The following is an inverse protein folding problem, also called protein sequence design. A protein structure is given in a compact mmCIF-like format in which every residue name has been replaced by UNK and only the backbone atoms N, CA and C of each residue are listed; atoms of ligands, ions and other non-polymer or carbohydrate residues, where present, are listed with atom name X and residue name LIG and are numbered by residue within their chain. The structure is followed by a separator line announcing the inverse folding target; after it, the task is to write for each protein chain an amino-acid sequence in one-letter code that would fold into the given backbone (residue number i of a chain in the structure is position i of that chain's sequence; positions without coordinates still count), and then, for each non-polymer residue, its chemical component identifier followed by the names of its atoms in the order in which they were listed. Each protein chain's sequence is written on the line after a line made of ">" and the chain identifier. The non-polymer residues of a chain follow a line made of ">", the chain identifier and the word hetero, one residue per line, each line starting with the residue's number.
data_IF_773236050774
#
_entry.id   IF_773236050774
#
_cell.length_a   1.000
_cell.length_b   1.000
_cell.length_c   1.000
_cell.angle_alpha   90.00
_cell.angle_beta   90.00
_cell.angle_gamma   90.00
#
_symmetry.space_group_name_H-M   'P 1'
#
loop_
_entity.id
_entity.type
_entity.pdbx_description
1 polymer ?
#
# COMPACT_ATOMS: atom_id res chain seq x y z
N UNK A 1 15.81 -9.44 29.84
CA UNK A 1 14.17 -9.25 30.48
C UNK A 1 14.29 -10.81 31.21
N UNK A 2 14.52 -12.13 30.83
CA UNK A 2 14.34 -13.31 32.07
C UNK A 2 15.70 -13.17 32.66
N UNK A 3 16.86 -12.63 32.30
CA UNK A 3 17.68 -12.78 33.53
C UNK A 3 17.60 -11.86 34.89
N UNK A 4 16.66 -10.53 34.28
CA UNK A 4 16.29 -9.94 35.65
C UNK A 4 15.42 -10.59 36.44
N UNK A 5 14.11 -10.99 35.86
CA UNK A 5 12.97 -11.27 36.02
C UNK A 5 13.69 -12.80 36.72
N UNK A 6 14.59 -13.83 36.64
CA UNK A 6 14.98 -15.35 37.44
C UNK A 6 16.09 -14.17 38.51
N UNK A 7 16.39 -13.13 38.46
CA UNK A 7 17.54 -12.59 39.80
C UNK A 7 16.64 -12.05 40.67
N UNK A 8 15.40 -11.20 40.36
CA UNK A 8 14.07 -11.04 41.39
C UNK A 8 13.53 -11.84 41.79
N UNK A 9 13.26 -13.09 41.37
CA UNK A 9 12.24 -13.98 41.69
C UNK A 9 13.37 -14.80 42.78
N UNK A 10 14.58 -15.16 42.57
CA UNK A 10 15.66 -15.55 43.53
C UNK A 10 15.79 -14.64 44.70
N UNK A 11 15.86 -13.39 44.34
CA UNK A 11 15.87 -12.15 45.74
C UNK A 11 14.57 -12.18 46.65
N UNK A 12 13.51 -12.60 45.80
CA UNK A 12 11.99 -13.06 46.72
C UNK A 12 12.20 -14.15 47.48
N UNK A 13 12.60 -15.38 46.87
CA UNK A 13 12.46 -16.61 47.62
C UNK A 13 13.74 -16.72 48.83
N UNK A 14 14.32 -15.73 48.81
CA UNK A 14 15.26 -15.43 49.72
C UNK A 14 14.84 -14.79 51.11
N UNK A 15 14.08 -14.21 50.45
CA UNK A 15 13.51 -13.23 51.60
C UNK A 15 13.91 -11.31 51.76
N UNK A 16 15.17 -11.46 50.88
CA UNK A 16 15.61 -10.17 50.20
C UNK A 16 14.32 -9.26 49.56
N UNK A 17 13.62 -9.36 48.95
CA UNK A 17 12.49 -8.97 48.75
C UNK A 17 11.53 -9.35 49.40
N UNK A 18 10.37 -8.33 49.74
CA UNK A 18 9.04 -8.55 50.26
C UNK A 18 8.12 -8.24 49.43
N UNK A 19 6.75 -9.11 49.30
CA UNK A 19 5.86 -9.42 48.35
C UNK A 19 5.40 -8.13 47.51
N UNK A 20 5.71 -7.17 47.92
CA UNK A 20 4.81 -5.96 48.04
C UNK A 20 5.85 -5.51 47.00
N UNK A 21 6.87 -5.18 47.50
CA UNK A 21 8.11 -4.56 46.57
C UNK A 21 8.29 -5.61 45.50
N UNK A 22 8.12 -7.19 45.16
CA UNK A 22 8.33 -7.56 44.26
C UNK A 22 7.27 -7.28 43.27
N UNK A 23 6.08 -7.31 43.46
CA UNK A 23 4.90 -7.26 43.36
C UNK A 23 5.02 -5.70 42.09
N UNK A 24 5.48 -4.51 42.77
CA UNK A 24 5.72 -3.53 42.36
C UNK A 24 6.62 -3.31 41.10
N UNK A 25 7.84 -3.88 41.42
CA UNK A 25 8.64 -4.12 40.41
C UNK A 25 8.62 -5.22 38.73
N UNK A 26 7.86 -5.92 39.25
CA UNK A 26 7.90 -6.92 38.02
C UNK A 26 6.12 -6.10 37.43
N UNK A 27 5.41 -5.09 38.06
CA UNK A 27 4.60 -4.26 37.31
C UNK A 27 5.31 -3.03 36.38
N UNK A 28 6.52 -2.37 37.15
CA UNK A 28 7.21 -1.46 36.60
C UNK A 28 7.88 -2.41 35.57
N UNK A 29 8.74 -3.16 35.94
CA UNK A 29 9.19 -4.20 34.36
C UNK A 29 8.55 -4.32 33.48
N UNK A 30 7.38 -4.81 33.37
CA UNK A 30 5.70 -5.34 32.52
C UNK A 30 5.73 -3.86 31.58
N UNK A 31 5.01 -2.27 32.57
CA UNK A 31 5.15 -1.47 32.16
C UNK A 31 6.43 -1.23 31.26
N UNK A 32 7.09 -0.95 31.47
CA UNK A 32 8.86 -0.41 31.06
C UNK A 32 8.78 -1.59 29.35
N UNK A 33 8.55 -2.89 29.51
CA UNK A 33 8.98 -3.74 28.94
C UNK A 33 7.77 -3.49 27.37
N UNK A 34 6.20 -3.44 28.01
CA UNK A 34 5.20 -3.25 27.34
C UNK A 34 5.44 -1.47 26.31
N UNK A 35 6.04 -0.46 27.15
CA UNK A 35 6.23 0.93 26.73
C UNK A 35 7.90 0.55 25.39
N UNK A 36 8.89 -0.70 26.18
CA UNK A 36 9.81 -0.99 25.35
C UNK A 36 9.37 -1.02 23.92
N UNK A 37 8.53 -2.24 23.84
CA UNK A 37 8.40 -2.87 22.57
C UNK A 37 7.02 -1.77 22.02
N UNK A 38 6.60 -0.52 22.41
CA UNK A 38 5.78 0.45 21.88
C UNK A 38 7.00 1.12 21.23
N UNK A 39 7.94 1.60 21.95
CA UNK A 39 8.77 2.54 21.83
C UNK A 39 10.30 1.94 20.85
N UNK A 40 10.28 0.39 20.75
CA UNK A 40 10.28 0.02 19.59
C UNK A 40 9.90 0.18 18.60
N UNK A 41 9.74 1.60 18.22
CA UNK A 41 9.02 1.56 17.04
C UNK A 41 8.94 0.98 15.93
N UNK A 42 8.07 -0.07 15.86
CA UNK A 42 7.44 -0.79 14.56
C UNK A 42 7.92 0.63 13.26
N UNK A 43 8.64 0.15 12.60
CA UNK A 43 9.34 1.21 11.43
C UNK A 43 7.99 1.71 10.71
N UNK A 44 8.16 2.77 11.53
CA UNK A 44 6.62 3.49 10.86
C UNK A 44 6.34 3.14 10.17
N UNK A 45 5.25 2.06 9.90
CA UNK A 45 4.46 1.97 8.59
C UNK A 45 3.87 3.13 8.46
N UNK A 46 4.09 4.27 7.59
CA UNK A 46 3.98 5.64 7.25
C UNK A 46 2.42 5.44 6.95
N UNK A 47 1.90 4.30 6.57
CA UNK A 47 0.80 4.14 5.94
C UNK A 47 0.46 2.60 5.62
N UNK A 48 -0.73 2.30 5.74
CA UNK A 48 -1.27 0.57 5.29
C UNK A 48 -1.44 0.54 4.03
N UNK A 49 -1.20 -0.32 3.09
CA UNK A 49 -1.92 -1.13 1.81
C UNK A 49 -3.12 -1.06 2.30
N UNK A 50 -4.07 -0.99 1.97
CA UNK A 50 -5.67 -1.33 1.12
C UNK A 50 -5.82 -2.49 0.55
N UNK A 51 -5.61 -2.10 -0.21
CA UNK A 51 -5.84 -3.33 -1.56
C UNK A 51 -5.22 -2.70 -3.04
N UNK A 52 -4.92 -3.67 -4.29
CA UNK A 52 -5.14 -3.32 -5.29
C UNK A 52 -5.72 -2.30 -5.85
N UNK A 53 -5.16 -1.29 -6.46
CA UNK A 53 -6.39 -0.03 -6.53
C UNK A 53 -6.30 -0.26 -8.28
N UNK A 54 -5.39 -0.19 -8.82
CA UNK A 54 -5.55 -0.72 -10.43
C UNK A 54 -4.14 -1.43 -10.78
N UNK A 55 -4.52 -2.42 -12.19
CA UNK A 55 -3.24 -3.07 -13.24
C UNK A 55 -3.53 -2.00 -14.16
N UNK A 56 -2.13 -1.13 -14.52
CA UNK A 56 -2.01 -0.66 -15.41
C UNK A 56 -1.48 -1.24 -16.91
N UNK A 57 -2.84 -2.04 -18.28
CA UNK A 57 -1.97 -2.71 -18.76
C UNK A 57 -1.60 -2.01 -20.47
N UNK A 58 -0.51 -1.99 -20.53
CA UNK A 58 -0.08 -1.57 -21.99
C UNK A 58 0.01 -2.72 -22.81
N UNK A 59 -0.89 -2.00 -24.25
CA UNK A 59 -0.82 -3.25 -25.49
C UNK A 59 -1.21 -2.49 -26.72
N UNK A 60 -0.84 -3.22 -27.80
CA UNK A 60 -0.63 -2.65 -29.17
C UNK A 60 -2.06 -2.19 -29.78
N UNK A 61 -3.19 -2.37 -29.01
CA UNK A 61 -4.08 -1.72 -29.52
C UNK A 61 -5.62 -1.88 -27.97
N UNK A 62 -5.33 -1.06 -27.79
CA UNK A 62 -6.51 -0.78 -26.05
C UNK A 62 -7.76 -1.38 -26.02
N UNK A 63 -8.21 -0.64 -27.53
CA UNK A 63 -9.48 -0.88 -27.80
C UNK A 63 -10.19 -2.48 -27.96
N UNK A 64 -9.39 -3.29 -28.57
CA UNK A 64 -9.36 -4.93 -28.66
C UNK A 64 -8.69 -5.23 -27.32
N UNK A 65 -8.12 -4.62 -26.60
CA UNK A 65 -7.99 -5.59 -25.28
C UNK A 65 -9.28 -4.75 -24.11
N UNK A 66 -9.64 -3.73 -24.35
CA UNK A 66 -10.74 -3.68 -23.62
C UNK A 66 -12.13 -4.49 -23.98
N UNK A 67 -12.74 -4.54 -25.43
CA UNK A 67 -13.40 -5.23 -25.34
C UNK A 67 -13.43 -6.53 -25.35
N UNK A 68 -12.35 -7.40 -25.08
CA UNK A 68 -11.96 -8.82 -24.76
C UNK A 68 -12.62 -9.13 -23.12
N UNK A 69 -12.16 -7.80 -22.47
CA UNK A 69 -12.36 -8.07 -21.29
C UNK A 69 -14.06 -8.17 -20.65
N UNK A 70 -14.35 -6.87 -21.21
CA UNK A 70 -15.83 -6.49 -21.64
C UNK A 70 -17.20 -7.61 -21.61
N UNK A 71 -16.43 -8.17 -22.80
CA UNK A 71 -17.28 -9.57 -23.76
C UNK A 71 -16.72 -10.83 -22.83
N UNK A 72 -15.42 -11.01 -22.72
CA UNK A 72 -15.52 -11.82 -21.87
C UNK A 72 -15.61 -12.40 -20.18
N UNK A 73 -15.13 -11.09 -19.89
CA UNK A 73 -15.37 -11.20 -18.31
C UNK A 73 -16.54 -10.13 -17.34
N UNK A 74 -16.98 -9.58 -18.20
CA UNK A 74 -18.36 -8.86 -17.79
C UNK A 74 -17.86 -7.39 -17.49
N UNK A 75 -16.50 -6.63 -17.25
CA UNK A 75 -15.81 -5.73 -16.86
C UNK A 75 -16.81 -4.63 -17.53
N UNK A 76 -17.10 -3.68 -16.78
CA UNK A 76 -17.80 -2.41 -16.92
C UNK A 76 -16.83 -1.34 -17.41
N UNK A 77 -16.56 -1.14 -18.29
CA UNK A 77 -16.46 0.46 -18.81
C UNK A 77 -16.40 1.70 -18.09
N UNK A 78 -15.67 2.34 -16.68
CA UNK A 78 -15.93 3.41 -16.51
C UNK A 78 -16.61 4.96 -17.09
N UNK A 79 -17.09 5.56 -16.76
CA UNK A 79 -17.71 6.50 -17.96
C UNK A 79 -16.66 7.58 -17.99
N UNK A 80 -16.33 7.90 -18.82
CA UNK A 80 -15.76 8.97 -18.82
C UNK A 80 -14.40 8.88 -19.15
N UNK A 81 -13.66 7.79 -18.95
CA UNK A 81 -12.61 7.31 -18.99
C UNK A 81 -11.91 6.41 -20.31
N UNK A 82 -12.30 6.27 -21.17
CA UNK A 82 -12.55 6.10 -22.35
C UNK A 82 -11.74 7.07 -23.28
N UNK A 83 -10.28 6.97 -23.58
CA UNK A 83 -10.33 8.69 -24.04
C UNK A 83 -9.74 8.46 -25.10
N UNK A 84 -10.35 7.46 -26.41
CA UNK A 84 -9.30 6.67 -27.58
C UNK A 84 -8.15 6.62 -27.51
N UNK A 85 -7.41 6.64 -26.30
CA UNK A 85 -6.28 5.70 -25.98
C UNK A 85 -5.97 5.25 -24.84
N UNK A 86 -7.02 4.75 -24.01
CA UNK A 86 -7.18 4.09 -23.11
C UNK A 86 -8.30 4.07 -22.22
N UNK A 87 -8.51 2.78 -21.51
CA UNK A 87 -10.34 2.98 -20.97
C UNK A 87 -9.90 1.79 -19.43
N UNK A 88 -10.94 2.49 -18.13
CA UNK A 88 -10.41 1.70 -17.37
C UNK A 88 -12.29 1.13 -16.68
N UNK A 89 -11.64 -0.13 -16.86
CA UNK A 89 -12.14 -1.31 -16.83
C UNK A 89 -12.69 -1.80 -15.54
N UNK A 90 -13.87 -1.33 -14.96
CA UNK A 90 -13.97 -1.99 -13.09
C UNK A 90 -14.31 -3.49 -12.85
N UNK A 91 -13.75 -4.34 -11.88
CA UNK A 91 -13.71 -5.41 -11.52
C UNK A 91 -14.09 -5.13 -9.97
N UNK A 92 -15.19 -6.02 -9.63
CA UNK A 92 -15.04 -5.98 -8.10
C UNK A 92 -16.56 -5.15 -7.84
N UNK A 93 -16.16 -4.88 -6.48
CA UNK A 93 -17.13 -3.35 -5.69
C UNK A 93 -16.96 -1.92 -6.23
N UNK A 94 -18.05 -1.68 -6.54
CA UNK A 94 -17.36 0.16 -7.19
C UNK A 94 -16.24 0.88 -6.01
N UNK A 95 -15.67 1.91 -7.12
CA UNK A 95 -14.51 2.94 -6.19
C UNK A 95 -14.87 3.19 -5.05
N UNK A 96 -14.35 3.37 -3.85
CA UNK A 96 -14.82 3.68 -3.18
C UNK A 96 -15.17 3.15 -2.02
N UNK A 97 -15.87 1.51 -2.34
CA UNK A 97 -15.62 0.69 -1.63
C UNK A 97 -15.00 -1.15 -1.73
N UNK A 98 -13.64 -0.55 -2.04
CA UNK A 98 -12.46 -1.54 -2.23
C UNK A 98 -12.83 -1.37 -4.06
N UNK A 99 -13.13 -1.19 -4.80
CA UNK A 99 -13.09 -2.24 -6.34
C UNK A 99 -12.07 -1.44 -6.76
N UNK A 100 -11.18 -2.21 -7.39
CA UNK A 100 -10.40 -2.69 -8.91
C UNK A 100 -10.77 -2.18 -9.80
N UNK A 101 -9.55 -1.82 -11.05
CA UNK A 101 -9.34 -1.55 -12.03
C UNK A 101 -8.68 -2.01 -13.18
N UNK A 102 -8.91 -2.16 -14.31
CA UNK A 102 -7.73 -2.92 -15.36
C UNK A 102 -7.64 -1.61 -15.99
N UNK A 103 -6.26 -0.66 -15.94
CA UNK A 103 -6.06 0.12 -17.02
C UNK A 103 -5.50 -0.22 -18.72
N UNK A 104 -6.56 -0.50 -19.85
CA UNK A 104 -5.76 -1.07 -20.91
C UNK A 104 -5.45 0.18 -21.94
N UNK A 105 -4.62 0.64 -22.13
CA UNK A 105 -4.07 1.68 -22.96
C UNK A 105 -2.65 1.40 -23.82
N UNK A 106 -2.73 2.06 -24.94
CA UNK A 106 -1.93 2.47 -25.59
C UNK A 106 -0.23 2.63 -25.06
N UNK A 107 0.96 2.61 -25.53
CA UNK A 107 2.12 2.88 -25.00
C UNK A 107 2.06 4.78 -24.85
N UNK A 108 2.28 5.06 -23.81
CA UNK A 108 2.41 6.46 -23.26
C UNK A 108 0.89 7.10 -23.83
N UNK A 109 -0.28 6.45 -23.56
CA UNK A 109 -1.39 6.81 -23.23
C UNK A 109 -2.21 7.31 -25.06
N UNK A 110 -1.23 6.32 -25.72
CA UNK A 110 -1.43 6.86 -27.69
C UNK A 110 -0.32 7.85 -27.94
N UNK A 111 0.99 8.14 -27.26
CA UNK A 111 1.82 9.08 -28.19
C UNK A 111 3.21 8.22 -27.33
N UNK A 112 3.18 7.00 -27.00
CA UNK A 112 4.72 5.99 -26.77
C UNK A 112 4.99 5.61 -28.34
N UNK A 113 5.74 5.04 -28.24
CA UNK A 113 6.50 4.06 -29.36
C UNK A 113 5.66 2.75 -29.15
N UNK A 114 5.19 2.09 -30.69
CA UNK A 114 4.47 1.35 -30.69
C UNK A 114 5.03 -0.14 -29.97
N UNK A 115 4.36 -0.96 -28.92
CA UNK A 115 4.75 -1.78 -29.18
C UNK A 115 4.29 -3.23 -29.67
N UNK A 116 4.85 -4.53 -29.67
CA UNK A 116 4.15 -5.90 -30.28
C UNK A 116 3.44 -6.47 -29.40
N UNK A 117 3.87 -6.21 -27.92
CA UNK A 117 3.77 -7.44 -27.10
C UNK A 117 2.79 -6.81 -25.95
N UNK A 118 2.16 -7.05 -25.37
CA UNK A 118 1.09 -6.63 -24.25
C UNK A 118 2.31 -6.91 -23.01
N UNK A 119 2.19 -5.96 -21.67
CA UNK A 119 2.85 -6.19 -20.61
C UNK A 119 1.95 -5.15 -19.78
N UNK A 120 2.40 -5.43 -18.35
CA UNK A 120 1.85 -4.63 -17.13
C UNK A 120 3.38 -3.61 -16.77
N UNK A 121 2.24 -2.58 -17.06
CA UNK A 121 3.30 -1.45 -17.00
C UNK A 121 3.88 -0.82 -15.65
N UNK A 122 2.39 -0.87 -14.77
CA UNK A 122 2.51 -0.51 -13.17
C UNK A 122 1.67 -1.57 -12.67
N UNK A 123 1.57 -1.76 -11.24
CA UNK A 123 0.77 -1.72 -10.24
C UNK A 123 -0.07 -0.52 -9.41
N UNK A 124 -0.82 -0.19 -9.39
CA UNK A 124 -1.29 0.64 -7.84
C UNK A 124 -1.79 0.47 -6.73
N UNK A 125 -0.91 0.28 -5.45
CA UNK A 125 -2.17 0.12 -4.15
C UNK A 125 -2.53 0.96 -3.80
N UNK A 126 -3.74 1.14 -3.44
CA UNK A 126 -3.97 2.07 -2.50
C UNK A 126 -3.96 2.10 -1.11
N UNK A 127 -3.33 3.34 -0.45
CA UNK A 127 -3.25 3.51 1.18
C UNK A 127 -4.30 4.07 1.94
N UNK A 128 -4.18 3.26 3.19
CA UNK A 128 -4.86 4.28 4.08
C UNK A 128 -4.22 5.70 4.65
N UNK A 129 -5.36 5.93 5.09
CA UNK A 129 -5.12 7.71 5.52
C UNK A 129 -4.60 8.53 4.19
N UNK A 130 -4.44 8.60 3.11
CA UNK A 130 -3.77 9.24 2.77
C UNK A 130 -3.34 10.58 2.80
N UNK A 131 -1.76 11.00 2.95
CA UNK A 131 -0.92 11.69 3.24
C UNK A 131 0.06 11.83 2.62
N UNK A 132 0.21 12.77 1.35
CA UNK A 132 1.51 12.75 0.35
C UNK A 132 3.16 12.84 1.16
N UNK A 133 2.59 14.49 2.05
CA UNK A 133 4.16 14.64 2.91
C UNK A 133 4.40 13.06 4.03
N UNK A 134 3.31 12.52 4.77
CA UNK A 134 3.91 11.42 5.37
C UNK A 134 3.96 10.37 4.65
N UNK A 135 3.51 9.70 3.30
CA UNK A 135 3.88 8.72 2.24
C UNK A 135 5.20 9.20 1.93
N UNK A 136 5.35 10.19 1.48
CA UNK A 136 6.97 10.53 0.85
C UNK A 136 8.17 10.35 2.20
N UNK A 137 7.82 10.70 3.19
CA UNK A 137 8.95 10.62 4.35
C UNK A 137 9.11 8.99 5.09
N UNK A 138 7.90 8.55 4.65
CA UNK A 138 8.26 6.77 4.70
C UNK A 138 8.99 6.43 3.57
N UNK A 139 8.72 6.68 2.86
CA UNK A 139 9.64 6.04 1.49
C UNK A 139 11.03 6.61 1.48
N UNK A 140 11.40 8.10 1.55
CA UNK A 140 12.70 8.47 2.37
C UNK A 140 13.79 7.58 3.48
N UNK A 141 12.76 6.91 4.51
CA UNK A 141 13.14 6.77 5.76
C UNK A 141 13.65 5.22 5.51
N UNK A 142 12.92 4.29 4.17
CA UNK A 142 12.90 3.10 4.33
C UNK A 142 13.85 2.88 2.73
N UNK A 143 14.06 4.19 2.07
CA UNK A 143 15.24 4.02 1.13
C UNK A 143 14.69 4.35 -0.33
N UNK A 144 13.68 3.63 -0.97
CA UNK A 144 13.20 3.89 -2.23
C UNK A 144 13.08 5.08 -2.38
N UNK A 145 13.36 5.36 -3.27
CA UNK A 145 13.26 6.95 -4.09
C UNK A 145 12.04 6.89 -4.83
N UNK A 146 11.79 8.30 -4.46
CA UNK A 146 10.14 8.81 -5.77
C UNK A 146 10.77 8.87 -7.07
N UNK A 147 10.41 7.95 -7.96
CA UNK A 147 10.79 8.40 -9.10
C UNK A 147 9.85 9.33 -10.00
N UNK A 148 8.76 9.05 -9.48
CA UNK A 148 8.04 10.18 -10.10
C UNK A 148 6.39 10.43 -9.47
N UNK A 149 5.05 10.97 -10.57
CA UNK A 149 3.90 11.53 -9.77
C UNK A 149 3.38 12.50 -9.71
N UNK A 150 2.52 12.45 -9.47
CA UNK A 150 1.56 13.74 -9.22
C UNK A 150 0.83 13.66 -8.63
N UNK A 151 0.37 15.13 -7.82
CA UNK A 151 -0.47 14.96 -6.39
C UNK A 151 -2.05 13.97 -6.05
N UNK A 152 -1.94 13.59 -5.10
CA UNK A 152 -2.39 12.31 -4.87
C UNK A 152 -1.92 10.88 -5.37
N UNK A 153 -0.94 10.78 -6.15
CA UNK A 153 -0.24 9.57 -7.04
C UNK A 153 1.33 9.66 -7.23
N UNK A 154 1.97 8.71 -6.20
CA UNK A 154 3.44 8.62 -6.14
C UNK A 154 3.78 7.46 -6.71
N UNK A 155 4.84 7.82 -7.72
CA UNK A 155 5.46 5.75 -7.98
C UNK A 155 7.02 5.79 -7.08
N UNK A 156 7.32 4.48 -7.03
CA UNK A 156 8.54 4.42 -6.53
C UNK A 156 8.98 2.82 -7.79
N UNK A 157 10.37 2.83 -7.58
CA UNK A 157 11.25 1.19 -8.07
C UNK A 157 11.09 0.60 -7.14
N UNK A 158 10.38 -0.60 -7.84
CA UNK A 158 10.90 -1.86 -6.49
C UNK A 158 12.54 -2.40 -6.93
N UNK A 159 13.46 -3.46 -5.89
CA UNK A 159 14.47 -3.61 -6.70
C UNK A 159 14.81 -4.27 -7.75
N UNK A 160 13.76 -4.42 -8.25
CA UNK A 160 14.08 -4.56 -9.72
C UNK A 160 13.48 -3.95 -10.89
N UNK A 161 13.64 -2.54 -10.74
CA UNK A 161 13.11 -1.72 -11.05
C UNK A 161 11.51 -1.49 -11.85
N UNK A 162 11.01 -2.12 -11.57
CA UNK A 162 9.35 -2.27 -11.27
C UNK A 162 8.88 -1.15 -10.81
N UNK A 163 7.74 -0.28 -11.60
CA UNK A 163 7.26 0.57 -11.32
C UNK A 163 6.07 -0.11 -10.44
N UNK A 164 6.26 0.76 -8.67
CA UNK A 164 4.69 0.55 -8.27
C UNK A 164 4.22 2.27 -7.72
N UNK A 165 3.33 2.11 -8.04
CA UNK A 165 2.14 3.24 -7.96
C UNK A 165 1.79 3.30 -6.33
N UNK A 166 1.49 4.67 -5.96
CA UNK A 166 0.90 4.55 -4.63
C UNK A 166 -0.25 5.45 -5.38
N UNK A 167 -1.69 5.53 -4.53
CA UNK A 167 -2.83 6.25 -4.87
C UNK A 167 -3.61 6.14 -3.72
N UNK A 168 -4.33 7.31 -3.19
CA UNK A 168 -5.69 7.42 -2.44
C UNK A 168 -6.40 6.44 -2.65
N UNK A 169 -7.48 6.31 -1.48
CA UNK A 169 -9.25 5.47 -2.29
C UNK A 169 -9.41 6.21 -3.60
N UNK A 170 -9.81 5.48 -4.57
CA UNK A 170 -10.86 6.16 -5.48
C UNK A 170 -11.88 6.63 -4.45
N UNK A 171 -12.34 7.47 -4.74
CA UNK A 171 -13.36 8.64 -4.49
C UNK A 171 -14.55 7.45 -4.83
N UNK A 172 -15.94 7.97 -4.71
CA UNK A 172 -17.21 7.08 -5.65
C UNK A 172 -17.46 8.13 -6.31
N UNK A 173 -17.58 9.74 -6.31
CA UNK A 173 -16.94 10.40 -7.45
C UNK A 173 -16.23 9.87 -8.34
N UNK A 174 -15.12 9.36 -8.60
CA UNK A 174 -14.18 9.52 -9.75
C UNK A 174 -14.63 8.61 -10.80
N UNK A 175 -15.73 7.90 -10.37
CA UNK A 175 -16.45 7.29 -11.79
C UNK A 175 -18.12 7.46 -11.87
N UNK A 176 -18.63 8.44 -11.69
CA UNK A 176 -20.07 8.63 -12.12
C UNK A 176 -20.26 8.19 -13.52
N UNK A 177 -21.31 7.35 -13.37
CA UNK A 177 -21.61 7.36 -14.80
C UNK A 177 -22.69 8.01 -15.25
#
# INVERSE_FOLDING_TARGET
>A
MERFIAGLVKDFESGKVDRREFCKTVALAATVYAAGDAAQAQPTRGFKVLGVNHISYTCPDYTRARDFFINVFGLESASGHDTGARANLMFGPQPGKGGSFIVTRNPAGGGGKPVSEAYIDHFCFTLSNWDEARVRAAMKAKGPEISGGRPGSLHVLDPYNYDIQFANIIEENAFKR
#
